data_IF_645350718446
#
_entry.id   IF_645350718446
#
_cell.length_a   1.000
_cell.length_b   1.000
_cell.length_c   1.000
_cell.angle_alpha   90.00
_cell.angle_beta   90.00
_cell.angle_gamma   90.00
#
_symmetry.space_group_name_H-M   'P 1'
#
loop_
_entity.id
_entity.type
_entity.pdbx_description
1 polymer ?
#
# COMPACT_ATOMS: atom_id res chain seq x y z
N UNK A 1 11.92 -31.25 -29.04
CA UNK A 1 12.32 -29.57 -30.22
C UNK A 1 11.43 -28.62 -29.54
N UNK A 2 12.21 -27.30 -28.66
CA UNK A 2 11.44 -25.96 -28.30
C UNK A 2 10.40 -25.69 -27.30
N UNK A 3 10.57 -26.04 -26.41
CA UNK A 3 9.57 -24.62 -25.47
C UNK A 3 10.59 -23.68 -24.69
N UNK A 4 10.86 -23.20 -25.54
CA UNK A 4 11.76 -22.28 -24.21
C UNK A 4 10.52 -20.72 -24.48
N UNK A 5 10.52 -20.61 -23.22
CA UNK A 5 9.94 -19.03 -22.90
C UNK A 5 9.04 -19.56 -21.45
N UNK A 6 9.01 -20.89 -20.76
CA UNK A 6 8.57 -20.05 -19.54
C UNK A 6 9.76 -19.49 -18.60
N UNK A 7 9.02 -18.00 -18.51
CA UNK A 7 9.87 -17.92 -17.57
C UNK A 7 9.39 -18.88 -16.16
N UNK A 8 10.83 -18.55 -15.35
CA UNK A 8 10.74 -19.30 -14.16
C UNK A 8 9.44 -19.28 -13.33
N UNK A 9 8.38 -19.79 -13.52
CA UNK A 9 7.31 -19.80 -12.79
C UNK A 9 7.70 -20.53 -11.41
N UNK A 10 7.94 -19.95 -10.12
CA UNK A 10 8.52 -20.98 -9.09
C UNK A 10 7.84 -22.21 -9.04
N UNK A 11 8.66 -23.36 -9.48
CA UNK A 11 7.99 -24.24 -9.14
C UNK A 11 7.97 -24.55 -7.60
N UNK A 12 6.96 -25.22 -7.35
CA UNK A 12 6.42 -25.28 -5.95
C UNK A 12 7.63 -26.24 -5.00
N UNK A 13 8.46 -27.10 -5.73
CA UNK A 13 9.51 -28.15 -5.42
C UNK A 13 11.12 -27.54 -5.73
N UNK A 14 11.00 -26.50 -5.57
CA UNK A 14 12.26 -25.79 -5.69
C UNK A 14 13.61 -26.48 -4.83
N UNK A 15 14.63 -27.04 -5.33
CA UNK A 15 15.87 -27.04 -4.17
C UNK A 15 15.69 -25.88 -3.36
N UNK A 16 16.06 -26.01 -1.95
CA UNK A 16 15.94 -25.05 -1.12
C UNK A 16 17.08 -23.90 -1.53
N UNK A 17 18.35 -23.92 -1.78
CA UNK A 17 19.14 -23.25 -1.90
C UNK A 17 18.94 -22.35 -3.23
N UNK A 18 18.65 -22.90 -4.42
CA UNK A 18 17.98 -21.71 -5.47
C UNK A 18 16.75 -21.47 -4.89
N UNK A 19 15.88 -21.55 -4.06
CA UNK A 19 14.17 -21.22 -3.68
C UNK A 19 14.60 -19.89 -2.91
N UNK A 20 16.13 -19.73 -1.86
CA UNK A 20 16.27 -18.95 -1.00
C UNK A 20 17.51 -18.03 -1.85
N UNK A 21 17.78 -18.26 -2.69
CA UNK A 21 18.62 -16.96 -3.35
C UNK A 21 17.58 -16.16 -4.13
N UNK A 22 16.46 -16.70 -4.94
CA UNK A 22 15.84 -16.27 -4.92
C UNK A 22 14.87 -15.03 -4.30
N UNK A 23 14.63 -15.47 -3.18
CA UNK A 23 13.37 -15.12 -2.51
C UNK A 23 14.67 -13.77 -1.63
N UNK A 24 15.88 -14.10 -1.55
CA UNK A 24 17.02 -13.41 -0.75
C UNK A 24 16.71 -11.93 -1.64
N UNK A 25 17.27 -12.14 -3.43
CA UNK A 25 16.71 -10.91 -4.07
C UNK A 25 15.49 -10.21 -3.94
N UNK A 26 14.19 -10.77 -3.86
CA UNK A 26 13.25 -10.00 -3.36
C UNK A 26 13.17 -9.62 -2.08
N UNK A 27 13.58 -9.70 -1.24
CA UNK A 27 13.52 -9.16 0.34
C UNK A 27 14.08 -8.39 0.15
N UNK A 28 16.19 -8.00 -0.54
CA UNK A 28 16.32 -7.10 -0.29
C UNK A 28 15.82 -5.89 -1.02
N UNK A 29 15.38 -6.09 -2.33
CA UNK A 29 14.30 -5.22 -2.73
C UNK A 29 13.42 -4.44 -2.04
N UNK A 30 12.57 -5.41 -1.26
CA UNK A 30 11.58 -4.57 0.21
C UNK A 30 12.29 -4.15 0.81
N UNK A 31 13.13 -4.57 1.16
CA UNK A 31 14.29 -3.94 2.34
C UNK A 31 14.90 -2.40 2.12
N UNK A 32 15.16 -2.51 0.52
CA UNK A 32 15.51 -0.90 0.38
C UNK A 32 13.95 -0.61 0.10
N UNK A 33 12.76 -0.87 -0.13
CA UNK A 33 11.51 0.27 0.53
C UNK A 33 11.25 0.80 1.64
N UNK A 34 11.44 -0.52 2.52
CA UNK A 34 11.61 -0.55 3.91
C UNK A 34 12.34 0.70 4.68
N UNK A 35 13.27 0.97 4.05
CA UNK A 35 14.63 2.17 4.48
C UNK A 35 13.57 3.39 3.75
N UNK A 36 13.19 3.23 2.54
CA UNK A 36 12.64 4.64 1.56
C UNK A 36 11.52 4.87 3.16
N UNK A 37 10.63 4.12 3.11
CA UNK A 37 9.71 4.37 4.40
C UNK A 37 9.70 4.93 5.50
N UNK A 38 10.97 4.21 6.10
CA UNK A 38 11.60 4.60 7.26
C UNK A 38 12.07 6.43 6.98
N UNK A 39 13.14 6.35 6.37
CA UNK A 39 13.29 7.75 5.31
C UNK A 39 12.26 8.40 6.09
N UNK A 40 11.54 8.38 5.09
CA UNK A 40 9.99 9.49 5.23
C UNK A 40 8.99 9.54 6.89
N UNK A 41 9.62 8.70 7.35
CA UNK A 41 8.91 8.92 8.77
C UNK A 41 9.86 9.74 9.97
N UNK A 42 11.40 9.29 9.02
CA UNK A 42 12.38 10.64 10.10
C UNK A 42 12.25 11.77 9.66
N UNK A 43 11.71 12.32 8.53
CA UNK A 43 11.40 14.14 8.03
C UNK A 43 10.51 14.22 9.29
N UNK A 44 9.77 13.54 10.05
CA UNK A 44 8.80 13.94 11.15
C UNK A 44 9.20 13.58 12.76
N UNK A 45 10.45 13.58 12.99
CA UNK A 45 10.99 13.43 14.33
C UNK A 45 10.57 14.36 15.41
N UNK A 46 11.11 15.99 14.47
CA UNK A 46 9.97 16.87 15.91
C UNK A 46 8.86 16.42 16.27
N UNK A 47 8.17 16.16 15.40
CA UNK A 47 6.44 16.12 15.29
C UNK A 47 6.38 15.02 16.64
N UNK A 48 6.75 13.40 16.07
CA UNK A 48 6.98 12.14 16.87
C UNK A 48 7.50 12.62 18.40
N UNK A 49 7.95 13.51 18.57
CA UNK A 49 9.03 13.39 20.24
C UNK A 49 7.66 14.03 20.52
N UNK A 50 6.82 15.49 20.34
CA UNK A 50 6.01 15.84 20.97
C UNK A 50 4.78 14.96 20.79
N UNK A 51 3.87 14.08 19.69
CA UNK A 51 3.08 13.59 19.67
C UNK A 51 3.16 11.96 19.68
N UNK A 52 3.69 11.82 21.25
CA UNK A 52 3.87 9.84 20.78
C UNK A 52 2.53 8.94 19.69
N UNK A 53 1.57 9.68 20.29
CA UNK A 53 0.66 8.65 19.99
C UNK A 53 0.43 8.55 18.60
N UNK A 54 1.17 9.49 17.79
CA UNK A 54 1.53 9.51 16.12
C UNK A 54 2.31 8.03 16.05
N UNK A 55 2.99 7.71 16.76
CA UNK A 55 3.81 6.68 16.97
C UNK A 55 3.17 5.11 16.99
N UNK A 56 2.30 5.06 17.84
CA UNK A 56 1.68 4.42 17.97
C UNK A 56 0.39 3.63 17.20
N UNK A 57 0.12 4.68 16.30
CA UNK A 57 -1.40 5.07 15.68
C UNK A 57 -0.64 4.60 14.16
N UNK A 58 0.63 4.80 13.72
CA UNK A 58 1.28 4.32 12.51
C UNK A 58 0.84 2.83 11.85
N UNK A 59 1.21 1.97 12.84
CA UNK A 59 0.98 0.67 12.13
C UNK A 59 -0.99 0.37 11.82
N UNK A 60 -1.59 1.33 11.92
CA UNK A 60 -2.72 1.00 11.72
C UNK A 60 -3.26 1.68 10.13
N UNK A 61 -2.64 2.79 10.06
CA UNK A 61 -2.54 3.51 8.55
C UNK A 61 -1.55 2.76 7.51
N UNK A 62 -0.73 2.27 8.02
CA UNK A 62 0.35 1.17 7.19
C UNK A 62 -0.53 0.16 6.54
N UNK A 63 -1.21 -0.62 7.27
CA UNK A 63 -1.94 -1.94 7.54
C UNK A 63 -3.12 -1.32 6.40
N UNK A 64 -4.41 -0.64 6.73
CA UNK A 64 -5.38 -0.17 6.04
C UNK A 64 -5.11 0.35 4.84
N UNK A 65 -3.83 0.76 4.01
CA UNK A 65 -3.77 1.30 2.77
C UNK A 65 -3.12 -0.02 2.23
N UNK A 66 -2.21 -0.30 2.72
CA UNK A 66 -1.21 -2.16 2.42
C UNK A 66 -2.95 -3.38 1.77
N UNK A 67 -3.37 -3.34 2.78
CA UNK A 67 -4.66 -4.36 2.82
C UNK A 67 -5.57 -3.83 1.37
N UNK A 68 -5.95 -2.52 1.51
CA UNK A 68 -7.07 -1.96 0.64
C UNK A 68 -6.42 -2.35 -0.77
N UNK A 69 -5.23 -1.60 -0.63
CA UNK A 69 -4.49 -1.75 -2.19
C UNK A 69 -4.12 -3.36 -2.45
N UNK A 70 -3.79 -3.84 -1.76
CA UNK A 70 -3.42 -5.27 -1.97
C UNK A 70 -4.65 -6.50 -2.68
N UNK A 71 -6.00 -5.85 -2.13
CA UNK A 71 -7.02 -6.68 -2.40
C UNK A 71 -7.17 -5.84 -4.06
N UNK A 72 -7.72 -4.87 -4.31
CA UNK A 72 -7.37 -4.08 -5.74
C UNK A 72 -6.43 -4.89 -6.45
N UNK A 73 -5.15 -4.42 -5.97
CA UNK A 73 -3.74 -5.33 -6.80
C UNK A 73 -4.20 -6.93 -7.34
N UNK A 74 -4.39 -7.27 -6.35
CA UNK A 74 -4.96 -9.11 -6.68
C UNK A 74 -6.71 -8.78 -7.85
N UNK A 75 -7.01 -8.09 -7.65
CA UNK A 75 -8.48 -8.19 -8.43
C UNK A 75 -7.58 -7.97 -9.96
N UNK A 76 -7.38 -6.67 -10.21
CA UNK A 76 -6.27 -6.23 -11.20
C UNK A 76 -5.65 -7.03 -11.76
N UNK A 77 -4.38 -8.11 -11.17
CA UNK A 77 -4.06 -8.75 -12.05
C UNK A 77 -4.11 -10.00 -12.41
N UNK A 78 -5.56 -10.53 -11.66
CA UNK A 78 -6.30 -11.75 -12.53
C UNK A 78 -6.90 -10.92 -13.20
N UNK A 79 -7.51 -10.39 -13.52
CA UNK A 79 -8.08 -9.29 -14.62
C UNK A 79 -7.41 -9.28 -15.54
N UNK A 80 -6.35 -8.70 -15.62
CA UNK A 80 -5.24 -8.92 -16.79
C UNK A 80 -4.60 -10.28 -16.94
N UNK A 81 -4.71 -11.11 -16.24
CA UNK A 81 -4.38 -12.54 -16.64
C UNK A 81 -5.49 -13.42 -17.09
N UNK A 82 -6.69 -12.61 -17.36
CA UNK A 82 -8.31 -13.02 -17.94
C UNK A 82 -8.12 -12.31 -19.45
N UNK A 83 -7.29 -11.32 -19.25
CA UNK A 83 -7.63 -10.43 -20.67
C UNK A 83 -8.81 -9.55 -20.43
N UNK A 84 -9.11 -9.81 -19.23
CA UNK A 84 -10.04 -8.38 -19.07
C UNK A 84 -9.93 -6.97 -18.60
N UNK A 85 -8.72 -6.80 -17.83
CA UNK A 85 -8.54 -5.25 -18.08
C UNK A 85 -7.34 -5.51 -18.74
N UNK A 86 -7.32 -3.92 -19.64
CA UNK A 86 -6.70 -3.47 -20.59
C UNK A 86 -6.07 -1.99 -20.21
N UNK A 87 -5.69 -1.32 -20.47
CA UNK A 87 -4.96 0.17 -20.40
C UNK A 87 -6.30 0.98 -21.28
N UNK A 88 -6.93 0.37 -21.79
CA UNK A 88 -7.94 1.32 -22.43
C UNK A 88 -9.29 1.36 -21.62
N UNK A 89 -9.32 0.45 -20.44
CA UNK A 89 -10.69 0.80 -19.59
C UNK A 89 -10.15 0.85 -18.19
N UNK A 90 -8.28 0.81 -17.87
CA UNK A 90 -8.20 1.54 -16.83
C UNK A 90 -8.84 2.30 -15.85
N UNK A 91 -8.55 3.34 -16.64
CA UNK A 91 -9.42 4.99 -16.06
C UNK A 91 -10.92 4.44 -15.77
N UNK A 92 -11.88 3.55 -16.21
CA UNK A 92 -13.10 3.11 -15.90
C UNK A 92 -13.18 1.90 -14.49
N UNK A 93 -11.73 1.21 -14.66
CA UNK A 93 -11.67 0.70 -13.39
C UNK A 93 -10.91 1.09 -12.00
N UNK A 94 -10.78 2.12 -12.58
CA UNK A 94 -9.78 3.19 -11.18
C UNK A 94 -11.51 4.09 -10.80
N UNK A 95 -12.07 4.44 -11.49
CA UNK A 95 -13.54 5.09 -11.10
C UNK A 95 -14.02 4.53 -10.44
N UNK A 96 -14.59 2.93 -10.07
CA UNK A 96 -15.04 1.93 -10.02
C UNK A 96 -14.09 1.76 -8.41
N UNK A 97 -12.89 1.10 -8.24
CA UNK A 97 -12.55 1.02 -7.15
C UNK A 97 -12.48 2.35 -6.65
N UNK A 98 -12.08 3.85 -6.76
CA UNK A 98 -12.35 4.80 -6.03
C UNK A 98 -13.57 5.08 -5.18
N UNK A 99 -14.90 4.43 -6.21
CA UNK A 99 -15.77 4.20 -5.73
C UNK A 99 -16.27 3.17 -4.61
N UNK A 100 -15.74 2.20 -4.62
CA UNK A 100 -15.69 1.07 -3.41
C UNK A 100 -14.77 1.61 -2.56
N UNK A 101 -13.63 2.40 -2.59
CA UNK A 101 -12.63 2.89 -1.72
C UNK A 101 -13.40 3.74 -1.16
N UNK A 102 -14.37 4.78 -1.14
CA UNK A 102 -14.71 5.77 -0.79
C UNK A 102 -15.59 5.42 0.02
N UNK A 103 -16.71 4.73 -0.08
CA UNK A 103 -17.67 4.25 0.67
C UNK A 103 -16.59 3.45 2.29
N UNK A 104 -16.05 2.59 2.02
CA UNK A 104 -15.23 1.60 2.48
C UNK A 104 -14.49 2.43 3.44
N UNK A 105 -13.21 3.43 2.71
CA UNK A 105 -12.85 3.96 3.15
C UNK A 105 -14.03 5.39 4.67
N UNK A 106 -14.70 6.23 3.99
CA UNK A 106 -15.73 6.62 5.22
C UNK A 106 -16.03 5.76 6.13
N UNK A 107 -16.53 4.52 5.89
CA UNK A 107 -16.64 3.94 7.07
C UNK A 107 -15.81 3.45 7.87
N UNK A 108 -14.15 2.90 7.74
CA UNK A 108 -13.48 2.67 8.31
C UNK A 108 -12.98 3.95 9.06
N UNK A 109 -12.77 5.06 8.68
CA UNK A 109 -12.05 6.36 9.03
C UNK A 109 -13.08 6.58 10.30
N UNK A 110 -14.72 6.68 10.24
CA UNK A 110 -15.48 6.76 11.06
C UNK A 110 -14.49 5.95 12.49
N UNK A 111 -14.96 4.26 12.32
CA UNK A 111 -14.35 3.40 13.48
C UNK A 111 -13.06 4.00 13.46
N UNK A 112 -12.09 3.79 13.13
CA UNK A 112 -10.77 4.37 13.75
C UNK A 112 -10.39 5.09 14.46
N UNK A 113 -11.51 6.73 13.87
CA UNK A 113 -11.22 8.02 14.46
C UNK A 113 -11.76 8.11 15.72
N UNK A 114 -13.50 6.91 16.06
CA UNK A 114 -14.14 6.73 17.24
C UNK A 114 -13.28 6.05 18.01
N UNK A 115 -12.73 4.85 18.03
CA UNK A 115 -11.46 4.21 18.66
C UNK A 115 -10.23 4.95 19.33
N UNK A 116 -9.88 5.54 18.19
CA UNK A 116 -8.63 6.54 18.38
C UNK A 116 -9.19 7.55 19.55
N UNK A 117 -10.56 8.18 19.45
CA UNK A 117 -10.93 9.14 20.44
C UNK A 117 -11.15 8.49 21.78
N UNK A 118 -11.84 7.90 22.10
CA UNK A 118 -12.02 7.09 22.83
C UNK A 118 -10.45 6.38 24.00
N UNK A 119 -9.70 5.93 23.10
CA UNK A 119 -8.36 5.47 23.66
C UNK A 119 -7.34 6.59 23.99
N UNK A 120 -7.70 7.51 23.28
CA UNK A 120 -6.09 9.16 23.68
C UNK A 120 -6.89 10.25 24.23
N UNK A 121 -8.70 9.96 23.66
CA UNK A 121 -9.30 11.29 24.51
C UNK A 121 -8.71 12.63 23.78
N UNK A 122 -8.77 12.45 22.62
CA UNK A 122 -8.22 13.54 21.73
C UNK A 122 -8.65 13.71 20.53
N UNK A 123 -9.63 14.69 20.43
CA UNK A 123 -10.25 14.85 19.10
C UNK A 123 -9.47 15.26 17.93
N UNK A 124 -8.38 15.85 18.13
CA UNK A 124 -7.23 15.84 16.99
C UNK A 124 -6.78 15.40 16.63
N UNK A 125 -6.46 14.52 17.24
CA UNK A 125 -5.49 13.09 16.91
C UNK A 125 -6.45 12.20 16.15
N UNK A 126 -7.56 11.83 16.67
CA UNK A 126 -8.79 11.23 16.10
C UNK A 126 -9.50 11.60 14.48
N UNK A 127 -9.30 12.75 14.32
CA UNK A 127 -9.39 13.39 13.19
C UNK A 127 -7.90 13.53 12.21
N UNK A 128 -7.02 13.31 12.85
CA UNK A 128 -5.60 13.49 12.17
C UNK A 128 -6.02 11.67 11.27
N UNK A 129 -6.04 10.74 12.31
CA UNK A 129 -5.50 9.66 11.65
C UNK A 129 -6.81 8.89 10.89
N UNK A 130 -8.55 9.59 11.35
CA UNK A 130 -9.29 9.36 10.73
C UNK A 130 -9.08 9.34 8.80
N UNK A 131 -9.01 10.85 8.80
CA UNK A 131 -8.69 11.48 7.65
C UNK A 131 -6.98 10.92 7.18
N UNK A 132 -6.01 10.76 7.56
CA UNK A 132 -4.77 10.17 7.28
C UNK A 132 -5.54 8.57 6.69
N UNK A 133 -5.86 7.81 7.19
CA UNK A 133 -6.60 6.26 6.83
C UNK A 133 -7.58 6.86 5.75
N UNK A 134 -8.46 7.39 5.85
CA UNK A 134 -9.23 7.53 4.36
C UNK A 134 -8.31 8.19 3.34
N UNK A 135 -7.92 8.86 3.12
CA UNK A 135 -6.55 9.08 2.29
C UNK A 135 -5.97 8.10 1.49
N UNK A 136 -5.14 7.18 2.52
CA UNK A 136 -4.15 6.34 2.29
C UNK A 136 -4.95 5.21 1.63
N UNK A 137 -6.43 4.98 1.72
CA UNK A 137 -7.26 3.68 1.32
C UNK A 137 -7.48 4.44 -0.63
N UNK A 138 -7.55 5.78 -0.34
CA UNK A 138 -7.53 6.29 -1.71
C UNK A 138 -6.29 6.21 -2.69
N UNK A 139 -5.49 6.21 -2.42
CA UNK A 139 -4.17 6.80 -2.67
C UNK A 139 -3.93 4.51 -2.96
N UNK A 140 -4.09 4.17 -2.25
CA UNK A 140 -4.14 2.28 -2.71
C UNK A 140 -5.09 1.96 -3.23
N UNK A 141 -5.85 2.88 -3.51
CA UNK A 141 -7.16 2.18 -4.72
C UNK A 141 -6.60 2.54 -5.97
N UNK A 142 -6.00 3.33 -6.13
CA UNK A 142 -5.32 4.29 -7.23
C UNK A 142 -4.02 3.44 -8.17
N UNK A 143 -3.28 3.10 -6.71
CA UNK A 143 -2.22 2.33 -6.76
C UNK A 143 -2.52 1.24 -7.24
N UNK A 144 -3.13 0.42 -6.64
CA UNK A 144 -3.58 -0.99 -6.95
C UNK A 144 -3.89 -1.17 -8.16
N UNK A 145 -4.42 -0.35 -8.97
CA UNK A 145 -5.07 -0.56 -10.57
C UNK A 145 -4.07 0.16 -11.25
N UNK A 146 -3.03 1.22 -11.02
CA UNK A 146 -2.17 1.44 -11.89
C UNK A 146 -0.80 0.58 -11.65
N UNK A 147 -0.57 0.27 -10.59
CA UNK A 147 0.94 -0.29 -10.48
C UNK A 147 0.94 -1.82 -11.55
N UNK A 148 0.33 -2.12 -11.56
CA UNK A 148 -0.14 -3.99 -12.43
C UNK A 148 0.61 -3.33 -14.00
N UNK A 149 -0.97 -2.37 -14.39
CA UNK A 149 -0.96 -1.98 -16.07
C UNK A 149 0.58 -1.04 -16.11
N UNK A 150 1.34 -0.54 -15.43
CA UNK A 150 2.77 -0.20 -15.65
C UNK A 150 3.53 -1.24 -15.85
N UNK A 151 3.64 -2.12 -14.41
CA UNK A 151 4.64 -3.44 -14.69
C UNK A 151 4.50 -4.03 -15.77
N UNK A 152 3.35 -4.49 -16.18
CA UNK A 152 3.16 -4.89 -17.44
C UNK A 152 3.26 -4.72 -18.98
N UNK A 153 2.78 -3.01 -18.57
CA UNK A 153 3.46 -2.44 -19.80
C UNK A 153 4.89 -2.37 -19.96
N UNK A 154 6.00 -2.60 -18.90
CA UNK A 154 7.27 -1.81 -18.48
C UNK A 154 8.15 -3.98 -18.80
N UNK A 155 7.11 -5.21 -19.04
CA UNK A 155 7.53 -6.31 -18.98
C UNK A 155 7.85 -6.74 -17.66
N UNK A 156 7.69 -6.04 -16.88
CA UNK A 156 7.56 -7.06 -15.15
C UNK A 156 6.24 -7.33 -14.80
N UNK A 157 6.89 -8.61 -14.19
CA UNK A 157 5.50 -9.62 -13.14
C UNK A 157 5.24 -8.72 -12.25
N UNK A 158 4.02 -8.37 -12.57
CA UNK A 158 3.02 -7.67 -11.53
C UNK A 158 3.01 -8.30 -10.00
N UNK A 159 2.40 -9.84 -10.55
CA UNK A 159 2.27 -10.58 -9.21
C UNK A 159 3.67 -10.76 -8.15
N UNK A 160 4.76 -10.64 -8.57
CA UNK A 160 6.12 -10.72 -7.74
C UNK A 160 6.07 -9.14 -7.20
N UNK A 161 6.52 -8.40 -8.29
CA UNK A 161 6.48 -6.97 -7.63
C UNK A 161 5.75 -5.90 -7.46
N UNK A 162 3.96 -6.43 -7.71
CA UNK A 162 3.27 -5.06 -7.54
C UNK A 162 2.95 -5.03 -5.76
N UNK A 163 2.90 -6.59 -5.38
CA UNK A 163 2.75 -5.81 -3.59
C UNK A 163 4.02 -5.52 -3.26
N UNK A 164 4.97 -5.53 -3.20
CA UNK A 164 6.40 -4.74 -2.93
C UNK A 164 6.57 -3.20 -3.00
N UNK A 165 6.01 -2.55 -4.13
CA UNK A 165 5.49 -1.61 -4.51
C UNK A 165 4.75 -0.83 -4.03
N UNK A 166 3.19 -1.51 -4.13
CA UNK A 166 2.15 -0.77 -3.87
C UNK A 166 2.19 -0.70 -2.26
N UNK A 167 2.86 -1.70 -1.36
CA UNK A 167 2.99 -1.35 0.01
C UNK A 167 4.30 0.16 0.47
N UNK A 168 5.19 0.14 -0.45
CA UNK A 168 5.80 1.00 -0.16
C UNK A 168 4.88 2.26 -0.48
N UNK A 169 4.03 2.42 -1.71
CA UNK A 169 3.66 3.89 -2.02
C UNK A 169 2.65 3.88 -1.22
N UNK A 170 1.74 3.25 -0.79
CA UNK A 170 0.72 3.43 1.00
C UNK A 170 1.44 3.62 2.10
N UNK A 171 2.80 3.59 2.11
CA UNK A 171 3.67 3.91 3.54
C UNK A 171 4.15 5.37 3.61
N UNK A 172 4.42 5.19 2.48
CA UNK A 172 5.19 6.76 2.03
C UNK A 172 4.16 7.56 2.23
N UNK A 173 3.01 7.41 1.35
CA UNK A 173 1.86 7.85 0.91
C UNK A 173 1.38 8.52 2.24
N UNK A 174 0.85 7.19 3.17
CA UNK A 174 0.08 6.97 4.47
C UNK A 174 0.68 7.97 5.63
N UNK A 175 2.30 7.57 5.69
CA UNK A 175 2.96 7.97 6.61
C UNK A 175 3.10 9.83 6.84
N UNK A 176 3.26 9.99 5.21
CA UNK A 176 3.85 11.61 4.80
C UNK A 176 1.72 12.40 5.24
N UNK A 177 0.98 12.00 5.08
CA UNK A 177 -0.42 12.49 5.12
C UNK A 177 -0.61 12.39 6.60
N UNK A 178 -0.59 11.31 7.52
CA UNK A 178 -0.49 11.11 8.72
C UNK A 178 0.13 12.01 9.23
N UNK A 179 1.90 12.19 9.42
CA UNK A 179 2.73 12.81 10.26
C UNK A 179 2.51 13.99 9.63
N UNK A 180 2.44 14.85 8.70
CA UNK A 180 2.33 15.70 8.10
C UNK A 180 0.85 16.65 8.38
N UNK A 181 -0.47 15.97 8.56
CA UNK A 181 -1.36 16.54 9.53
C UNK A 181 -0.93 16.43 10.68
N UNK A 182 -0.37 15.63 11.25
CA UNK A 182 -0.42 16.01 12.36
C UNK A 182 0.48 16.89 13.13
N UNK A 183 2.02 17.49 11.97
CA UNK A 183 1.85 18.53 12.26
C UNK A 183 1.27 19.87 12.15
N UNK A 184 0.32 20.11 11.19
CA UNK A 184 -0.26 21.17 10.90
C UNK A 184 -1.00 21.06 11.84
N UNK A 185 -1.86 19.99 12.43
CA UNK A 185 -3.19 20.39 13.50
C UNK A 185 -2.90 20.23 14.75
N UNK A 186 -1.86 19.41 15.51
CA UNK A 186 -1.69 18.95 17.01
C UNK A 186 -0.30 19.67 17.26
N UNK A 187 0.49 20.58 16.93
CA UNK A 187 1.58 21.40 17.02
C UNK A 187 1.48 23.01 16.43
#
# INVERSE_FOLDING_TARGET
MAKAGMAESEDLFVPVMKGARNRAIWLGINLLTAFLASWTIGLFENVLSQVVALAVLMPVVASMGGIAGSQTLALIIRGLAMGQVTLGNALALCKQELGISMINGVGWAIVIGVVSFYWFNNVELSFVIAFAVFANIQAAAVSGVYLPLLLTRFGIDPALSGAVLLTTVTDVFGFVTFLGLGTLLLI
#
